data_IF_674175694065
#
_entry.id   IF_674175694065
#
_cell.length_a   1.000
_cell.length_b   1.000
_cell.length_c   1.000
_cell.angle_alpha   90.00
_cell.angle_beta   90.00
_cell.angle_gamma   90.00
#
_symmetry.space_group_name_H-M   'P 1'
#
loop_
_entity.id
_entity.type
_entity.pdbx_description
1 polymer ?
#
# COMPACT_ATOMS: atom_id res chain seq x y z
N UNK A 1 27.86 -43.12 -73.56
CA UNK A 1 27.63 -41.62 -73.38
C UNK A 1 26.27 -41.30 -72.07
N UNK A 2 26.53 -41.31 -70.90
CA UNK A 2 25.21 -41.54 -69.99
C UNK A 2 25.15 -40.33 -69.08
N UNK A 3 24.19 -39.76 -69.40
CA UNK A 3 23.85 -38.62 -68.42
C UNK A 3 23.02 -39.15 -66.89
N UNK A 4 23.76 -38.54 -65.69
CA UNK A 4 23.60 -38.51 -64.72
C UNK A 4 22.85 -37.48 -64.72
N UNK A 5 21.22 -37.73 -64.16
CA UNK A 5 19.92 -36.95 -63.39
C UNK A 5 20.27 -37.06 -62.19
N UNK A 6 20.69 -36.02 -61.68
CA UNK A 6 20.98 -35.87 -60.48
C UNK A 6 19.56 -35.19 -59.57
N UNK A 7 18.69 -35.91 -58.58
CA UNK A 7 17.73 -35.39 -58.22
C UNK A 7 17.68 -34.73 -56.73
N UNK A 8 17.47 -33.22 -57.08
CA UNK A 8 17.79 -32.47 -55.55
C UNK A 8 16.31 -32.99 -54.81
N UNK A 9 16.66 -33.18 -53.73
CA UNK A 9 15.62 -33.31 -52.84
C UNK A 9 15.18 -31.90 -52.02
N UNK A 10 14.02 -31.25 -52.07
CA UNK A 10 14.16 -30.54 -51.71
C UNK A 10 13.32 -30.98 -49.93
N UNK A 11 14.23 -30.35 -49.46
CA UNK A 11 13.49 -30.61 -48.19
C UNK A 11 13.09 -29.14 -47.68
N UNK A 12 11.52 -29.64 -47.46
CA UNK A 12 10.36 -28.56 -47.05
C UNK A 12 10.61 -28.16 -45.59
N UNK A 13 11.37 -27.02 -45.47
CA UNK A 13 11.09 -25.99 -44.17
C UNK A 13 9.71 -25.65 -43.35
N UNK A 14 9.31 -27.17 -43.47
CA UNK A 14 7.60 -26.17 -42.68
C UNK A 14 7.29 -26.36 -41.01
N UNK A 15 8.32 -26.22 -40.68
CA UNK A 15 8.23 -26.31 -39.24
C UNK A 15 7.89 -24.94 -38.08
N UNK A 16 7.77 -23.83 -38.91
CA UNK A 16 7.65 -22.13 -38.43
C UNK A 16 6.37 -22.19 -37.87
N UNK A 17 4.86 -21.82 -38.30
CA UNK A 17 4.02 -21.54 -38.52
C UNK A 17 3.57 -22.07 -37.21
N UNK A 18 3.01 -23.50 -36.89
CA UNK A 18 2.46 -23.52 -36.29
C UNK A 18 2.74 -23.16 -34.32
N UNK A 19 4.38 -22.79 -33.96
CA UNK A 19 4.60 -22.45 -32.61
C UNK A 19 4.36 -21.18 -32.34
N UNK A 20 4.67 -20.14 -33.47
CA UNK A 20 4.59 -18.61 -33.57
C UNK A 20 2.81 -18.21 -33.21
N UNK A 21 1.88 -19.21 -33.97
CA UNK A 21 0.89 -18.83 -33.92
C UNK A 21 0.24 -19.58 -32.26
N UNK A 22 0.64 -20.18 -31.98
CA UNK A 22 0.59 -20.65 -30.28
C UNK A 22 1.32 -20.04 -29.21
N UNK A 23 2.19 -19.03 -29.35
CA UNK A 23 2.77 -18.32 -28.70
C UNK A 23 2.46 -17.04 -28.80
N UNK A 24 1.95 -16.47 -30.02
CA UNK A 24 0.94 -15.10 -30.19
C UNK A 24 -0.16 -15.28 -29.08
N UNK A 25 -0.96 -16.69 -29.25
CA UNK A 25 -2.24 -17.21 -28.33
C UNK A 25 -2.06 -17.01 -27.15
N UNK A 26 -0.55 -17.46 -26.48
CA UNK A 26 -0.13 -17.63 -24.99
C UNK A 26 -0.44 -16.34 -24.19
N UNK A 27 0.63 -15.42 -25.64
CA UNK A 27 0.93 -14.04 -25.39
C UNK A 27 -0.46 -13.37 -25.05
N UNK A 28 -1.41 -13.36 -25.87
CA UNK A 28 -2.91 -12.47 -25.79
C UNK A 28 -3.04 -13.01 -24.47
N UNK A 29 -3.40 -14.58 -24.38
CA UNK A 29 -4.50 -14.49 -23.15
C UNK A 29 -3.73 -14.02 -22.22
N UNK A 30 -2.17 -14.43 -21.71
CA UNK A 30 -1.37 -13.48 -21.09
C UNK A 30 -1.67 -12.08 -20.78
N UNK A 31 -1.85 -11.00 -21.50
CA UNK A 31 -1.99 -9.66 -21.57
C UNK A 31 -3.28 -9.77 -21.23
N UNK A 32 -4.29 -10.41 -21.87
CA UNK A 32 -5.70 -9.86 -21.26
C UNK A 32 -6.26 -10.55 -19.84
N UNK A 33 -5.35 -11.66 -19.23
CA UNK A 33 -5.24 -11.94 -17.72
C UNK A 33 -4.84 -10.53 -17.21
N UNK A 34 -3.60 -10.01 -17.71
CA UNK A 34 -2.82 -9.31 -16.82
C UNK A 34 -3.99 -7.62 -17.39
N UNK A 35 -4.71 -7.55 -17.95
CA UNK A 35 -5.51 -5.57 -18.12
C UNK A 35 -6.72 -6.35 -17.00
N UNK A 36 -7.65 -7.72 -17.04
CA UNK A 36 -8.41 -8.23 -16.02
C UNK A 36 -8.06 -8.01 -14.61
N UNK A 37 -6.85 -7.99 -14.23
CA UNK A 37 -5.98 -8.02 -13.20
C UNK A 37 -5.75 -7.04 -12.47
N UNK A 38 -5.28 -5.77 -13.31
CA UNK A 38 -4.95 -4.28 -13.29
C UNK A 38 -6.22 -4.15 -13.23
N UNK A 39 -7.12 -4.09 -13.94
CA UNK A 39 -8.81 -3.14 -14.07
C UNK A 39 -9.61 -3.73 -12.93
N UNK A 40 -9.39 -4.95 -12.19
CA UNK A 40 -10.03 -5.35 -11.21
C UNK A 40 -9.31 -4.30 -10.26
N UNK A 41 -7.88 -4.30 -9.89
CA UNK A 41 -7.03 -3.97 -9.20
C UNK A 41 -7.55 -1.79 -8.77
N UNK A 42 -7.76 -1.32 -9.68
CA UNK A 42 -8.51 -0.29 -10.01
C UNK A 42 -9.21 0.00 -9.40
N UNK A 43 -10.36 -0.36 -9.29
CA UNK A 43 -11.66 -0.87 -8.89
C UNK A 43 -11.68 -0.81 -7.46
N UNK A 44 -11.09 -1.83 -6.97
CA UNK A 44 -11.06 -2.22 -5.50
C UNK A 44 -10.16 -1.29 -4.99
N UNK A 45 -8.76 -0.40 -5.70
CA UNK A 45 -8.44 0.78 -4.65
C UNK A 45 -8.88 2.24 -4.45
N UNK A 46 -9.88 2.39 -6.30
CA UNK A 46 -10.88 3.30 -6.54
C UNK A 46 -11.96 3.73 -5.40
N UNK A 47 -12.87 2.18 -5.02
CA UNK A 47 -13.66 1.71 -3.89
C UNK A 47 -13.41 2.18 -2.51
N UNK A 48 -12.21 1.62 -1.99
CA UNK A 48 -11.56 1.80 -0.36
C UNK A 48 -11.46 3.43 -0.51
N UNK A 49 -10.31 3.81 -1.63
CA UNK A 49 -10.33 5.27 -2.01
C UNK A 49 -11.42 6.50 -1.77
N UNK A 50 -12.43 6.45 -1.55
CA UNK A 50 -13.40 6.98 -2.08
C UNK A 50 -14.36 6.67 -0.81
N UNK A 51 -14.41 5.83 -0.22
CA UNK A 51 -15.34 5.42 0.98
C UNK A 51 -14.60 5.32 2.27
N UNK A 52 -15.33 6.47 3.32
CA UNK A 52 -14.94 6.64 4.61
C UNK A 52 -15.81 5.62 5.52
N UNK A 53 -15.44 4.17 6.00
CA UNK A 53 -15.76 3.59 7.12
C UNK A 53 -15.85 4.00 8.47
N UNK A 54 -14.85 5.29 8.74
CA UNK A 54 -15.02 5.46 9.96
C UNK A 54 -16.36 5.12 11.01
N UNK A 55 -16.17 4.25 11.94
CA UNK A 55 -17.13 4.10 12.87
C UNK A 55 -16.73 3.75 14.67
N UNK A 56 -17.26 3.12 15.53
CA UNK A 56 -17.16 3.48 16.76
C UNK A 56 -16.33 1.92 17.03
N UNK A 57 -14.83 2.17 16.98
CA UNK A 57 -13.66 1.29 17.17
C UNK A 57 -12.95 1.19 18.71
N UNK A 58 -12.14 0.14 19.22
CA UNK A 58 -11.17 0.02 19.69
C UNK A 58 -9.60 1.48 20.12
N UNK A 59 -9.67 1.37 18.22
CA UNK A 59 -8.38 2.41 18.54
C UNK A 59 -8.45 2.95 16.83
N UNK A 60 -7.68 4.01 16.69
CA UNK A 60 -7.38 4.84 15.48
C UNK A 60 -5.97 4.63 15.17
N UNK A 61 -5.57 4.04 14.34
CA UNK A 61 -4.50 3.43 13.33
C UNK A 61 -4.06 4.30 12.41
N UNK A 62 -2.83 5.67 12.55
CA UNK A 62 -2.47 6.56 11.70
C UNK A 62 -0.81 5.53 11.24
N UNK A 63 -0.92 5.55 9.58
CA UNK A 63 -0.23 4.74 8.96
C UNK A 63 0.81 5.78 8.87
N UNK A 64 2.11 5.78 9.21
CA UNK A 64 3.70 6.80 8.96
C UNK A 64 3.66 7.04 7.32
N UNK A 65 3.83 8.76 7.07
CA UNK A 65 4.67 8.95 5.84
C UNK A 65 5.90 9.42 6.35
N UNK A 66 6.32 10.45 5.25
CA UNK A 66 7.77 10.74 5.63
C UNK A 66 7.70 11.84 6.92
N UNK A 67 8.42 12.04 8.23
CA UNK A 67 8.68 13.46 8.64
C UNK A 67 9.95 14.09 8.23
N UNK A 68 10.43 15.26 8.73
CA UNK A 68 11.38 16.52 8.15
C UNK A 68 11.72 16.96 9.56
N UNK A 69 13.06 16.76 10.01
CA UNK A 69 13.66 17.10 11.04
C UNK A 69 12.99 17.61 12.59
N UNK A 70 11.87 16.30 12.56
CA UNK A 70 11.15 16.31 13.45
C UNK A 70 9.61 17.09 13.67
N UNK A 71 9.45 17.47 12.15
CA UNK A 71 8.05 18.01 12.09
C UNK A 71 7.43 16.84 11.03
N UNK A 72 6.38 16.70 11.16
CA UNK A 72 5.50 15.74 10.17
C UNK A 72 5.44 16.25 8.74
N UNK A 73 5.52 15.92 7.79
CA UNK A 73 5.17 15.95 6.33
C UNK A 73 3.85 16.24 5.92
N UNK A 74 3.63 16.94 5.10
CA UNK A 74 2.50 17.24 4.78
C UNK A 74 1.44 16.38 4.46
N UNK A 75 1.93 15.11 4.09
CA UNK A 75 0.96 14.02 3.94
C UNK A 75 0.92 13.50 5.12
N UNK A 76 2.21 13.18 6.29
CA UNK A 76 1.37 12.95 7.60
C UNK A 76 0.80 14.03 8.32
N UNK A 77 0.92 15.10 8.29
CA UNK A 77 0.24 16.30 8.70
C UNK A 77 -1.35 16.03 8.79
N UNK A 78 -1.46 15.79 7.60
CA UNK A 78 -2.84 15.73 7.23
C UNK A 78 -3.72 14.31 7.96
N UNK A 79 -2.98 13.46 7.56
CA UNK A 79 -3.43 11.87 8.40
C UNK A 79 -3.22 12.15 9.54
N UNK A 80 -2.46 12.74 10.76
CA UNK A 80 -2.40 13.13 11.88
C UNK A 80 -4.07 14.12 12.37
N UNK A 81 -4.16 15.49 11.60
CA UNK A 81 -5.50 16.23 11.51
C UNK A 81 -6.82 15.61 11.65
N UNK A 82 -6.57 14.62 10.62
CA UNK A 82 -8.20 13.74 10.62
C UNK A 82 -8.13 12.47 11.89
N UNK A 83 -7.02 12.08 12.12
CA UNK A 83 -6.81 11.18 12.97
C UNK A 83 -7.21 12.08 14.39
N UNK A 84 -7.41 13.04 14.85
CA UNK A 84 -7.88 14.31 16.11
C UNK A 84 -9.17 14.54 15.63
N UNK A 85 -9.41 15.10 14.45
CA UNK A 85 -10.73 14.88 14.17
C UNK A 85 -12.21 13.51 14.63
N UNK A 86 -11.19 12.63 13.69
CA UNK A 86 -11.82 11.01 14.65
C UNK A 86 -12.10 10.95 16.40
N UNK A 87 -10.66 11.32 16.79
CA UNK A 87 -10.79 11.25 18.06
C UNK A 87 -11.35 12.19 18.69
N UNK A 88 -11.56 13.29 18.35
CA UNK A 88 -12.93 14.39 18.77
C UNK A 88 -14.06 13.99 18.29
N UNK A 89 -14.69 12.99 18.17
CA UNK A 89 -15.80 12.72 17.52
C UNK A 89 -15.69 11.43 18.32
N UNK A 90 -15.31 11.04 18.97
CA UNK A 90 -15.27 9.89 20.12
C UNK A 90 -15.53 8.60 19.54
N UNK A 91 -14.97 8.78 17.74
CA UNK A 91 -14.84 7.30 17.29
C UNK A 91 -13.90 6.42 17.92
N UNK A 92 -12.99 6.16 18.44
CA UNK A 92 -12.40 5.46 19.46
C UNK A 92 -11.41 6.25 20.72
N UNK A 93 -11.42 5.64 21.89
CA UNK A 93 -10.15 6.08 23.02
C UNK A 93 -8.97 5.81 22.54
N UNK A 94 -8.57 5.04 21.99
CA UNK A 94 -7.16 5.11 21.55
C UNK A 94 -6.53 5.83 20.29
N UNK A 95 -5.60 6.17 20.01
CA UNK A 95 -4.67 6.87 18.83
C UNK A 95 -3.81 5.96 18.71
N UNK A 96 -2.80 5.43 17.78
CA UNK A 96 -1.48 4.45 17.51
C UNK A 96 -1.45 5.51 16.44
N UNK A 97 -0.23 5.80 16.34
CA UNK A 97 0.91 6.25 15.52
C UNK A 97 2.11 5.40 14.76
N UNK A 98 2.32 5.01 13.94
CA UNK A 98 2.93 4.25 12.97
C UNK A 98 4.13 4.51 12.56
N UNK A 99 5.22 3.90 12.50
CA UNK A 99 6.68 4.52 11.41
C UNK A 99 7.92 4.77 12.37
N UNK A 100 8.98 4.12 12.44
CA UNK A 100 10.10 4.03 12.51
C UNK A 100 10.84 5.10 12.09
N UNK A 101 10.72 5.78 10.77
CA UNK A 101 11.06 6.37 9.93
C UNK A 101 12.97 5.91 9.50
N UNK A 102 13.46 6.48 8.85
CA UNK A 102 14.58 6.06 8.29
C UNK A 102 15.66 6.52 9.16
N UNK A 103 16.74 5.86 9.66
CA UNK A 103 17.86 5.66 10.80
C UNK A 103 18.49 6.88 10.32
N UNK A 104 18.69 7.40 9.27
CA UNK A 104 20.02 8.09 9.12
C UNK A 104 20.18 9.71 8.70
N UNK A 105 18.94 10.33 10.06
CA UNK A 105 19.00 11.99 9.81
C UNK A 105 18.76 12.55 11.06
N UNK A 106 17.77 11.79 12.35
CA UNK A 106 17.64 12.82 13.13
C UNK A 106 17.43 12.04 14.81
N UNK A 107 17.31 10.90 14.71
CA UNK A 107 17.03 10.16 15.41
C UNK A 107 15.14 10.03 16.05
N UNK A 108 14.47 10.96 14.95
CA UNK A 108 13.21 11.05 14.90
C UNK A 108 12.40 9.98 14.27
N UNK A 109 11.34 9.59 14.84
CA UNK A 109 10.21 8.47 13.99
C UNK A 109 8.97 8.81 14.06
N UNK A 110 8.64 8.52 12.63
CA UNK A 110 7.16 9.26 12.28
C UNK A 110 6.43 9.09 13.19
N UNK A 111 5.92 8.20 13.95
CA UNK A 111 5.57 7.36 14.91
C UNK A 111 5.43 8.29 16.58
N UNK A 112 6.79 8.93 16.25
CA UNK A 112 7.44 9.56 17.98
C UNK A 112 6.94 10.86 17.56
N UNK A 113 7.36 11.49 15.86
CA UNK A 113 6.41 12.85 15.63
C UNK A 113 4.76 12.82 15.83
N UNK A 114 4.55 11.83 14.92
CA UNK A 114 2.79 11.94 15.44
C UNK A 114 2.45 12.18 16.66
N UNK A 115 3.09 11.34 17.53
CA UNK A 115 2.79 11.64 19.18
C UNK A 115 2.98 12.75 19.72
N UNK A 116 3.85 13.31 19.42
CA UNK A 116 4.03 14.63 19.60
C UNK A 116 3.17 15.94 19.06
N UNK A 117 2.64 15.36 17.93
CA UNK A 117 1.64 16.38 17.51
C UNK A 117 0.30 15.90 17.76
N UNK A 118 -0.16 14.55 18.32
CA UNK A 118 -1.29 14.39 18.62
C UNK A 118 -1.42 15.30 20.45
N UNK A 119 -0.29 14.67 20.97
CA UNK A 119 -0.13 15.80 22.16
C UNK A 119 -0.57 17.30 21.89
N UNK A 120 -0.09 17.93 21.44
CA UNK A 120 -0.19 19.16 21.22
C UNK A 120 -1.57 19.67 20.49
N UNK A 121 -2.49 18.50 19.76
CA UNK A 121 -3.51 18.85 19.78
C UNK A 121 -4.32 18.02 20.73
N UNK A 122 -4.28 17.91 21.84
CA UNK A 122 -5.08 18.01 22.90
C UNK A 122 -5.45 16.61 22.91
N UNK A 123 -5.02 15.40 22.18
CA UNK A 123 -5.07 14.14 22.56
C UNK A 123 -4.11 13.46 24.12
N UNK A 124 -4.61 12.97 25.29
CA UNK A 124 -4.03 12.94 26.38
C UNK A 124 -2.89 11.75 25.62
N UNK A 125 -1.75 11.79 26.69
CA UNK A 125 -0.47 11.16 26.60
C UNK A 125 -0.96 9.82 26.95
N UNK A 126 -1.76 9.34 28.12
CA UNK A 126 -2.43 7.85 27.65
C UNK A 126 -3.04 7.42 27.19
N UNK A 127 -3.92 7.92 26.00
CA UNK A 127 -4.36 7.52 25.18
C UNK A 127 -3.66 7.59 23.33
N UNK A 128 -2.23 7.14 23.49
CA UNK A 128 -1.45 7.76 22.40
C UNK A 128 -0.89 6.35 22.81
N UNK A 129 -0.35 5.54 21.74
CA UNK A 129 0.62 4.76 21.57
C UNK A 129 1.30 5.08 20.12
N UNK A 130 2.59 4.99 20.41
CA UNK A 130 3.97 5.88 19.38
C UNK A 130 5.07 4.27 18.43
N UNK A 131 4.46 4.01 18.11
CA UNK A 131 5.33 2.46 17.02
C UNK A 131 6.51 3.28 16.34
N UNK A 132 7.65 3.17 16.62
CA UNK A 132 8.65 3.82 16.28
C UNK A 132 9.95 2.96 15.83
N UNK A 133 9.75 1.94 15.40
CA UNK A 133 10.54 0.56 14.46
C UNK A 133 10.46 0.18 13.33
N UNK A 134 8.79 -0.08 12.81
CA UNK A 134 8.77 0.08 11.54
C UNK A 134 9.23 0.75 10.65
N UNK A 135 9.51 0.11 9.67
CA UNK A 135 10.38 0.85 8.66
C UNK A 135 9.89 0.97 7.13
N UNK A 136 8.16 0.18 6.88
CA UNK A 136 7.99 0.06 5.75
C UNK A 136 6.33 -0.36 5.95
N UNK A 137 5.18 -0.55 5.31
CA UNK A 137 4.25 -0.79 5.69
C UNK A 137 3.78 -2.22 6.11
N UNK A 138 4.26 -3.42 5.82
CA UNK A 138 4.45 -4.62 6.17
C UNK A 138 4.69 -4.55 7.60
N UNK A 139 5.37 -4.18 8.70
CA UNK A 139 6.57 -4.09 9.64
C UNK A 139 5.15 -3.38 10.26
N UNK A 140 4.51 -2.05 9.62
CA UNK A 140 3.64 -1.20 10.73
C UNK A 140 2.49 -2.33 10.71
N UNK A 141 1.73 -2.86 9.95
CA UNK A 141 1.07 -3.99 9.86
C UNK A 141 1.56 -5.59 10.88
N UNK A 142 2.63 -5.72 11.46
CA UNK A 142 2.75 -6.73 12.07
C UNK A 142 2.90 -5.94 13.47
N UNK A 143 3.78 -4.89 13.22
CA UNK A 143 3.60 -4.11 14.68
C UNK A 143 2.21 -3.63 15.66
N UNK A 144 1.33 -3.07 14.24
CA UNK A 144 0.43 -2.92 14.72
C UNK A 144 -1.07 -4.18 15.66
N UNK A 145 -0.78 -5.34 14.81
CA UNK A 145 -1.12 -6.88 14.96
C UNK A 145 -0.51 -6.81 16.10
N UNK A 146 0.78 -6.76 17.39
CA UNK A 146 1.60 -7.08 18.37
C UNK A 146 0.67 -6.34 18.99
N UNK A 147 0.56 -4.87 18.66
CA UNK A 147 -0.37 -4.27 19.68
C UNK A 147 -1.57 -4.24 20.37
N UNK A 148 -2.70 -4.60 18.72
CA UNK A 148 -3.75 -4.67 18.73
C UNK A 148 -3.64 -6.20 20.19
N UNK A 149 -3.30 -7.29 19.93
CA UNK A 149 -2.80 -8.21 21.06
C UNK A 149 -2.67 -8.06 22.21
N UNK A 150 -1.63 -7.24 22.14
CA UNK A 150 -1.34 -7.12 23.85
C UNK A 150 -2.36 -6.00 24.44
N UNK A 151 -2.95 -5.14 23.17
CA UNK A 151 -4.36 -4.37 24.59
C UNK A 151 -5.61 -4.92 24.12
N UNK A 152 -5.35 -5.98 23.26
CA UNK A 152 -6.86 -6.96 23.16
C UNK A 152 -7.89 -5.67 22.25
N UNK A 153 -7.49 -5.12 21.44
CA UNK A 153 -8.22 -4.67 20.50
C UNK A 153 -8.88 -5.22 19.56
N UNK A 154 -9.88 -5.40 19.27
CA UNK A 154 -10.99 -5.95 18.28
C UNK A 154 -10.99 -5.58 17.00
N UNK A 155 -11.65 -3.98 16.88
CA UNK A 155 -11.42 -3.34 15.64
C UNK A 155 -10.96 -1.85 15.82
N UNK A 156 -10.40 -1.49 14.50
CA UNK A 156 -9.41 -0.22 14.35
C UNK A 156 -10.09 0.61 13.39
N UNK A 157 -9.99 2.02 13.64
CA UNK A 157 -9.93 3.30 12.47
C UNK A 157 -8.47 3.05 11.38
N UNK A 158 -8.41 2.23 10.34
CA UNK A 158 -6.93 2.70 9.72
C UNK A 158 -6.91 3.95 8.99
N UNK A 159 -6.52 4.97 9.26
CA UNK A 159 -6.02 6.29 8.55
C UNK A 159 -4.65 6.22 7.86
N UNK A 160 -4.59 6.92 6.63
CA UNK A 160 -3.97 6.68 5.30
C UNK A 160 -4.29 7.49 4.31
N UNK A 161 -3.55 7.71 3.36
CA UNK A 161 -4.04 8.04 1.98
C UNK A 161 -4.99 7.19 1.30
N UNK A 162 -5.78 7.68 0.57
CA UNK A 162 -7.11 6.46 0.20
C UNK A 162 -6.71 5.59 -0.83
N UNK A 163 -5.53 5.72 -1.71
CA UNK A 163 -4.73 4.88 -2.96
C UNK A 163 -4.71 3.99 -1.99
N UNK A 164 -3.81 3.95 -0.87
CA UNK A 164 -2.66 3.05 -0.09
C UNK A 164 -3.57 2.31 0.81
N UNK A 165 -4.94 3.10 1.41
CA UNK A 165 -5.94 1.99 2.21
C UNK A 165 -5.97 1.05 1.40
N UNK A 166 -6.15 0.51 0.77
CA UNK A 166 -6.53 -1.25 -0.22
C UNK A 166 -5.60 -1.61 0.56
N UNK A 167 -4.42 -1.55 -0.07
CA UNK A 167 -2.73 -2.67 0.53
C UNK A 167 -2.86 -2.70 1.51
N UNK A 168 -2.45 -1.39 2.59
CA UNK A 168 -3.10 -1.62 4.66
C UNK A 168 -3.99 -2.79 4.60
N UNK A 169 -6.08 -2.37 4.50
CA UNK A 169 -6.88 -3.41 4.22
C UNK A 169 -6.37 -4.53 4.25
N UNK A 170 -5.85 -4.74 3.31
CA UNK A 170 -5.29 -6.35 2.73
C UNK A 170 -4.52 -6.98 3.39
N UNK A 171 -3.29 -6.11 3.97
CA UNK A 171 -2.40 -6.81 4.93
C UNK A 171 -2.73 -6.82 6.53
N UNK A 172 -3.53 -6.08 6.90
CA UNK A 172 -4.50 -5.80 8.20
C UNK A 172 -5.43 -7.30 8.11
N UNK A 173 -6.21 -7.70 7.16
CA UNK A 173 -7.30 -8.56 7.17
C UNK A 173 -6.37 -10.08 7.46
N UNK A 174 -4.84 -9.87 6.85
CA UNK A 174 -4.39 -11.26 5.93
C UNK A 174 -3.70 -11.59 8.01
N UNK A 175 -3.21 -10.55 8.35
CA UNK A 175 -2.57 -10.55 10.05
C UNK A 175 -3.87 -10.68 10.77
N UNK A 176 -5.50 -10.98 10.82
CA UNK A 176 -5.94 -11.40 11.61
C UNK A 176 -7.00 -10.03 12.16
N UNK A 177 -6.49 -8.89 11.45
CA UNK A 177 -7.01 -7.55 12.13
C UNK A 177 -8.68 -7.69 11.25
N UNK A 178 -9.65 -6.94 12.47
CA UNK A 178 -10.23 -6.15 11.70
C UNK A 178 -10.32 -4.88 11.88
N UNK A 179 -9.83 -4.08 10.43
CA UNK A 179 -10.36 -2.69 10.27
C UNK A 179 -11.20 -2.01 9.45
N UNK A 180 -11.41 -0.94 9.83
CA UNK A 180 -12.26 0.25 8.73
C UNK A 180 -11.38 1.30 8.35
N UNK A 181 -11.64 1.49 7.03
CA UNK A 181 -10.66 2.18 6.39
C UNK A 181 -11.20 3.71 6.52
N UNK A 182 -10.34 4.94 6.76
CA UNK A 182 -10.82 6.59 6.68
C UNK A 182 -9.62 7.47 5.83
N UNK A 183 -9.69 7.53 4.42
CA UNK A 183 -9.29 8.17 4.19
C UNK A 183 -9.04 10.13 4.68
N UNK A 184 -7.44 9.98 4.93
CA UNK A 184 -7.16 11.32 5.13
C UNK A 184 -7.97 12.37 3.64
N UNK A 185 -8.74 13.64 4.28
CA UNK A 185 -8.79 14.78 3.09
C UNK A 185 -7.72 14.98 2.04
N UNK A 186 -7.99 15.34 0.87
CA UNK A 186 -6.67 15.72 -0.01
C UNK A 186 -6.11 16.86 0.07
N UNK A 187 -5.07 16.74 -0.07
CA UNK A 187 -4.39 17.93 0.16
C UNK A 187 -4.25 18.63 -1.22
N UNK A 188 -5.64 19.60 -1.76
CA UNK A 188 -5.63 19.94 -2.47
C UNK A 188 -5.75 19.64 -4.41
N UNK A 189 -5.66 19.92 -5.10
CA UNK A 189 -5.82 19.19 -6.61
C UNK A 189 -4.73 18.34 -6.86
N UNK A 190 -4.45 17.39 -7.02
CA UNK A 190 -3.80 16.12 -7.37
C UNK A 190 -3.74 16.24 -8.99
N UNK A 191 -2.55 16.50 -9.58
CA UNK A 191 -2.77 15.96 -11.28
C UNK A 191 -3.04 14.85 -11.33
N UNK A 192 -3.32 14.18 -12.64
CA UNK A 192 -4.05 13.28 -12.59
C UNK A 192 -2.76 12.51 -13.74
N UNK A 193 -1.54 12.83 -13.96
CA UNK A 193 -0.31 11.95 -13.74
C UNK A 193 0.20 11.54 -12.54
N UNK A 194 0.52 12.45 -11.63
CA UNK A 194 0.97 11.92 -10.16
C UNK A 194 -0.35 11.02 -9.91
N UNK A 195 -1.93 10.85 -9.76
CA UNK A 195 -2.47 10.35 -9.08
C UNK A 195 -2.47 8.66 -10.04
N UNK A 196 -2.19 8.70 -11.49
CA UNK A 196 -1.93 7.83 -12.26
C UNK A 196 -0.93 6.96 -11.42
N UNK A 197 0.13 7.64 -11.31
CA UNK A 197 1.52 7.20 -10.66
C UNK A 197 1.16 6.65 -9.26
N UNK A 198 0.26 7.25 -8.48
CA UNK A 198 -0.12 6.30 -7.01
C UNK A 198 -0.68 5.06 -7.60
N UNK A 199 -1.76 5.05 -8.05
CA UNK A 199 -2.60 3.94 -8.31
C UNK A 199 -1.50 2.90 -8.97
N UNK A 200 -0.59 3.03 -10.13
CA UNK A 200 0.14 2.10 -10.60
C UNK A 200 1.35 1.32 -9.57
N UNK A 201 1.85 2.41 -8.34
CA UNK A 201 2.66 2.09 -7.62
C UNK A 201 2.03 1.20 -6.28
N UNK A 202 0.31 1.30 -6.30
CA UNK A 202 -0.38 0.85 -5.28
C UNK A 202 -0.39 -0.76 -6.09
N UNK A 203 -1.35 -0.55 -7.13
CA UNK A 203 -1.36 -2.01 -7.94
C UNK A 203 -0.17 -2.84 -8.33
N UNK A 204 1.01 -2.11 -8.26
CA UNK A 204 2.31 -3.30 -8.85
C UNK A 204 2.85 -3.59 -7.27
N UNK A 205 2.04 -2.91 -6.31
CA UNK A 205 3.27 -3.49 -4.83
C UNK A 205 2.41 -3.98 -4.82
N UNK A 206 1.06 -4.02 -4.16
CA UNK A 206 -0.30 -5.41 -4.54
C UNK A 206 -0.19 -6.87 -4.80
N UNK A 207 0.48 -6.65 -6.26
CA UNK A 207 0.40 -7.83 -6.95
C UNK A 207 1.96 -8.32 -6.47
N UNK A 208 2.90 -7.68 -6.50
CA UNK A 208 4.32 -8.29 -6.22
C UNK A 208 4.35 -9.21 -4.77
N UNK A 209 3.44 -8.45 -3.66
CA UNK A 209 3.26 -8.41 -2.78
C UNK A 209 2.62 -9.85 -2.60
N UNK A 210 1.23 -10.30 -2.97
CA UNK A 210 0.87 -11.13 -3.38
C UNK A 210 1.46 -12.51 -3.88
N UNK A 211 2.15 -12.21 -5.22
CA UNK A 211 3.02 -13.04 -5.84
C UNK A 211 4.45 -13.30 -5.02
N UNK A 212 4.20 -12.89 -3.51
CA UNK A 212 5.47 -12.99 -2.43
C UNK A 212 7.34 -12.95 -3.44
N UNK A 213 6.88 -11.35 -4.05
CA UNK A 213 8.18 -11.32 -4.82
C UNK A 213 8.54 -9.97 -3.75
N UNK A 214 9.47 -9.64 -3.12
CA UNK A 214 9.77 -8.93 -2.64
C UNK A 214 11.18 -8.44 -3.20
N UNK A 215 10.83 -6.63 -3.80
CA UNK A 215 11.89 -5.75 -4.72
C UNK A 215 12.39 -4.70 -3.51
N UNK A 216 13.37 -4.86 -2.49
CA UNK A 216 13.67 -3.90 -1.82
C UNK A 216 13.47 -2.21 -1.91
N UNK A 217 13.59 -2.28 -3.72
CA UNK A 217 13.84 -1.27 -4.40
C UNK A 217 12.58 -0.39 -4.21
N UNK A 218 11.19 -0.93 -3.70
CA UNK A 218 9.90 -0.30 -3.48
C UNK A 218 10.02 0.68 -2.44
N UNK A 219 10.73 -0.03 -1.73
CA UNK A 219 10.42 0.62 0.07
C UNK A 219 11.31 1.71 0.14
N UNK A 220 11.65 2.39 -0.53
CA UNK A 220 12.35 3.60 -0.50
C UNK A 220 11.75 4.96 -1.26
N UNK A 221 10.20 4.80 -1.52
CA UNK A 221 9.65 6.07 -2.47
C UNK A 221 8.62 6.89 -1.53
N UNK A 222 8.07 5.67 -0.61
CA UNK A 222 6.99 6.21 -0.26
C UNK A 222 7.03 7.67 0.95
N UNK A 223 8.27 7.91 0.87
CA UNK A 223 8.80 9.30 1.30
C UNK A 223 8.83 10.27 0.48
N UNK A 224 7.42 11.21 -0.33
CA UNK A 224 7.49 12.12 -1.01
C UNK A 224 6.25 12.59 -0.83
#
# INVERSE_FOLDING_TARGET
>A
MSALKSSAVRRGSGRGSGGRRLLRWLASVVLLAALGWFGWLYFEINAVAEQDEARPADAIAVFGAAEYLGRPSPVLHARLDHAVELYREEIAPLVITLGGGAAADSGMTEGGVGRDYLLANGVPYERIVAETQSVDTDQQVARLAEIAQMRRLKSIVVVSDGTHLFRIRKLCEDAGLTVYTSPRPALGHIGDWDLAQRYFHEMLSYTLLRMHLDFGWMHGKDSG
#
